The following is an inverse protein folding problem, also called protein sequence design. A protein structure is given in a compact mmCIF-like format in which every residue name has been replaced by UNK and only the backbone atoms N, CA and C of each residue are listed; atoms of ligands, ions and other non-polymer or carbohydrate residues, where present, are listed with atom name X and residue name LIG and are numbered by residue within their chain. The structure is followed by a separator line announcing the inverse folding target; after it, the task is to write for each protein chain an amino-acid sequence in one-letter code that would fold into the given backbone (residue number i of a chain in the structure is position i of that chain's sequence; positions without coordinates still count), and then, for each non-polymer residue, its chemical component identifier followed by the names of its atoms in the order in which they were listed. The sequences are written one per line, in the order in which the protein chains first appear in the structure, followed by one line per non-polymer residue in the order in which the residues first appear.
data_IF_969119352015
#
_entry.id   IF_969119352015
#
_cell.length_a   1.000
_cell.length_b   1.000
_cell.length_c   1.000
_cell.angle_alpha   90.00
_cell.angle_beta   90.00
_cell.angle_gamma   90.00
#
_symmetry.space_group_name_H-M   'P 1'
#
loop_
_entity.id
_entity.type
_entity.pdbx_description
1 polymer ?
#
# COMPACT_ATOMS: atom_id res chain seq x y z
N UNK A 1 -19.87 18.04 -23.72
CA UNK A 1 -19.06 19.19 -23.54
C UNK A 1 -17.46 18.77 -23.51
N UNK A 2 -16.53 18.95 -24.42
CA UNK A 2 -15.26 18.41 -24.91
C UNK A 2 -14.58 18.59 -23.42
N UNK A 3 -13.99 17.13 -23.03
CA UNK A 3 -12.97 17.30 -21.85
C UNK A 3 -12.03 18.38 -22.11
N UNK A 4 -12.23 19.56 -21.53
CA UNK A 4 -11.20 20.00 -21.49
C UNK A 4 -10.63 19.79 -20.16
N UNK A 5 -9.26 19.84 -19.81
CA UNK A 5 -8.42 19.51 -18.67
C UNK A 5 -8.68 20.72 -17.87
N UNK A 6 -8.74 20.99 -16.74
CA UNK A 6 -8.60 21.73 -15.87
C UNK A 6 -7.29 22.59 -15.80
N UNK A 7 -6.88 23.54 -15.54
CA UNK A 7 -5.71 24.85 -15.53
C UNK A 7 -5.26 23.90 -13.26
N UNK A 8 -6.77 24.26 -13.06
CA UNK A 8 -6.34 24.06 -11.63
C UNK A 8 -8.21 23.36 -11.08
N UNK A 9 -8.29 23.54 -9.54
CA UNK A 9 -9.35 23.72 -9.25
C UNK A 9 -9.40 23.89 -7.49
N UNK A 10 -10.10 25.22 -7.44
CA UNK A 10 -9.74 25.77 -6.15
C UNK A 10 -11.08 26.68 -5.45
N UNK A 11 -11.56 25.98 -4.19
CA UNK A 11 -13.18 26.76 -3.90
C UNK A 11 -13.06 26.81 -2.32
N UNK A 12 -11.95 26.97 -1.86
CA UNK A 12 -11.52 27.07 -0.28
C UNK A 12 -11.99 28.73 0.19
N UNK A 13 -12.00 29.59 -0.57
CA UNK A 13 -12.55 30.76 0.11
C UNK A 13 -13.75 31.19 -0.32
N UNK A 14 -14.51 32.57 0.21
CA UNK A 14 -15.79 33.28 -0.12
C UNK A 14 -15.59 33.37 -1.74
N UNK A 15 -14.16 34.36 -2.04
CA UNK A 15 -14.36 34.68 -2.99
C UNK A 15 -13.71 33.71 -4.27
N UNK A 16 -13.97 32.79 -4.35
CA UNK A 16 -14.03 31.76 -5.40
C UNK A 16 -14.89 32.17 -6.88
N UNK A 17 -14.27 32.08 -7.85
CA UNK A 17 -14.74 32.22 -9.08
C UNK A 17 -16.39 32.09 -9.05
N UNK A 18 -17.05 33.35 -9.20
CA UNK A 18 -18.66 33.03 -9.62
C UNK A 18 -19.07 32.17 -8.49
N UNK A 19 -18.43 32.19 -7.13
CA UNK A 19 -19.44 31.32 -6.06
C UNK A 19 -18.68 29.63 -6.10
N UNK A 20 -18.07 29.10 -7.46
CA UNK A 20 -18.51 27.96 -7.43
C UNK A 20 -16.60 27.05 -7.14
N UNK A 21 -16.05 27.95 -8.06
CA UNK A 21 -14.02 27.36 -8.44
C UNK A 21 -13.63 28.16 -9.35
N UNK A 22 -11.69 28.14 -8.69
CA UNK A 22 -11.46 28.60 -9.69
C UNK A 22 -10.60 27.43 -10.24
N UNK A 23 -10.95 27.56 -11.51
CA UNK A 23 -10.58 26.71 -13.08
C UNK A 23 -8.88 27.30 -13.70
N UNK A 24 -9.08 28.79 -13.33
CA UNK A 24 -7.91 29.01 -14.67
C UNK A 24 -6.89 29.89 -13.67
N UNK A 25 -7.29 30.56 -12.70
CA UNK A 25 -6.53 31.56 -12.23
C UNK A 25 -7.02 31.41 -10.43
N UNK A 26 -6.64 31.60 -9.62
CA UNK A 26 -7.21 32.16 -8.14
C UNK A 26 -7.81 33.62 -8.52
N UNK A 27 -8.84 33.77 -7.90
CA UNK A 27 -9.17 35.38 -7.52
C UNK A 27 -8.20 35.83 -6.76
N UNK A 28 -7.39 35.28 -5.82
CA UNK A 28 -6.71 35.96 -4.43
C UNK A 28 -5.46 36.01 -5.44
N UNK A 29 -5.07 35.66 -6.42
CA UNK A 29 -3.53 35.68 -7.46
C UNK A 29 -3.09 34.05 -7.55
N UNK A 30 -3.54 33.49 -6.73
CA UNK A 30 -2.90 31.62 -7.24
C UNK A 30 -2.69 31.32 -7.99
N UNK A 31 -1.27 31.27 -9.04
CA UNK A 31 -1.46 30.40 -9.91
C UNK A 31 -1.29 29.04 -10.29
N UNK A 32 -1.83 28.29 -11.58
CA UNK A 32 -2.09 27.33 -11.50
C UNK A 32 -1.03 26.15 -10.81
N UNK A 33 0.00 26.07 -11.28
CA UNK A 33 1.19 25.76 -10.48
C UNK A 33 1.21 25.45 -9.04
N UNK A 34 1.15 26.69 -8.50
CA UNK A 34 1.42 27.05 -7.39
C UNK A 34 -0.41 26.11 -6.81
N UNK A 35 -2.10 26.12 -7.09
CA UNK A 35 -2.62 25.72 -6.57
C UNK A 35 -2.67 23.92 -6.59
N UNK A 36 -1.67 23.29 -7.59
CA UNK A 36 -1.22 22.03 -7.84
C UNK A 36 -0.36 21.73 -6.97
N UNK A 37 1.01 21.92 -6.63
CA UNK A 37 2.05 21.85 -5.63
C UNK A 37 1.03 21.71 -4.14
N UNK A 38 -0.06 22.64 -4.07
CA UNK A 38 -0.66 22.61 -2.73
C UNK A 38 -1.28 21.44 -2.78
N UNK A 39 -2.15 20.89 -3.94
CA UNK A 39 -3.27 19.19 -3.87
C UNK A 39 -2.15 18.44 -3.58
N UNK A 40 -0.52 18.59 -4.34
CA UNK A 40 -0.15 17.47 -4.11
C UNK A 40 0.56 17.43 -2.68
N UNK A 41 0.81 18.49 -1.97
CA UNK A 41 1.09 18.33 -0.13
C UNK A 41 0.15 18.00 0.35
N UNK A 42 -1.18 18.22 0.26
CA UNK A 42 -2.38 17.73 0.71
C UNK A 42 -2.72 16.22 0.27
N UNK A 43 -2.76 15.92 -0.56
CA UNK A 43 -2.63 14.62 -1.31
C UNK A 43 -1.11 13.46 -0.19
N UNK A 44 -0.38 14.03 -0.49
CA UNK A 44 0.68 13.32 0.38
C UNK A 44 0.46 12.73 2.11
N UNK A 45 0.64 14.24 2.54
CA UNK A 45 -0.07 14.28 3.87
C UNK A 45 -1.46 13.30 4.27
N UNK A 46 -2.41 13.40 3.25
CA UNK A 46 -3.36 12.08 3.78
C UNK A 46 -2.44 10.82 3.85
N UNK A 47 -1.33 10.32 3.02
CA UNK A 47 -0.46 9.03 3.33
C UNK A 47 -0.05 8.50 4.43
N UNK A 48 0.98 10.27 4.61
CA UNK A 48 1.68 10.25 6.05
C UNK A 48 0.65 10.38 7.12
N UNK A 49 -0.52 10.82 7.72
CA UNK A 49 -1.36 10.88 8.21
C UNK A 49 -1.97 9.20 8.63
N UNK A 50 -2.76 8.55 7.35
CA UNK A 50 -2.86 7.23 7.22
C UNK A 50 -1.83 6.38 8.03
N UNK A 51 -0.51 6.39 7.70
CA UNK A 51 0.62 5.57 8.65
C UNK A 51 0.70 6.17 10.00
N UNK A 52 0.83 7.49 10.40
CA UNK A 52 0.92 7.82 11.67
C UNK A 52 -0.29 7.35 12.33
N UNK A 53 -1.19 7.44 11.63
CA UNK A 53 -3.08 7.09 12.49
C UNK A 53 -2.82 5.59 13.23
N UNK A 54 -1.90 4.60 12.12
CA UNK A 54 -2.17 3.13 12.76
C UNK A 54 -0.56 2.83 13.88
N UNK A 55 0.79 4.03 13.80
CA UNK A 55 1.59 4.16 14.52
C UNK A 55 0.79 4.57 16.18
N UNK A 56 0.28 5.28 15.77
CA UNK A 56 -0.72 5.84 16.80
C UNK A 56 -2.06 5.05 17.90
N UNK A 57 -1.94 4.19 17.11
CA UNK A 57 -2.74 3.44 17.78
C UNK A 57 -2.43 2.44 18.52
N UNK A 58 -1.02 1.79 17.93
CA UNK A 58 -0.21 0.84 18.76
C UNK A 58 0.89 1.62 20.05
N UNK A 59 0.16 2.78 19.81
CA UNK A 59 0.93 3.93 21.05
C UNK A 59 2.14 4.21 20.53
N UNK A 60 2.21 4.18 19.28
CA UNK A 60 3.67 4.90 18.31
C UNK A 60 3.66 6.49 18.42
N UNK A 61 4.05 7.63 19.08
CA UNK A 61 4.02 9.13 18.24
C UNK A 61 5.07 9.49 17.96
N UNK A 62 5.30 10.62 16.91
CA UNK A 62 6.10 10.61 16.65
C UNK A 62 5.94 12.64 16.68
N UNK A 63 6.51 14.11 17.33
CA UNK A 63 5.89 15.03 17.76
C UNK A 63 6.48 15.78 16.14
N UNK A 64 7.32 15.27 15.56
CA UNK A 64 7.66 16.25 14.03
C UNK A 64 7.39 15.57 13.13
N UNK A 65 6.26 14.36 12.99
CA UNK A 65 4.99 13.79 11.63
C UNK A 65 3.95 14.97 12.03
N UNK A 66 3.93 15.28 13.24
CA UNK A 66 2.38 16.05 14.40
C UNK A 66 2.53 17.41 13.55
N UNK A 67 4.20 18.08 13.79
CA UNK A 67 4.23 19.38 13.72
C UNK A 67 4.24 19.27 12.23
N UNK A 68 4.78 18.54 10.95
CA UNK A 68 4.98 18.94 9.74
C UNK A 68 3.62 18.80 9.22
N UNK A 69 2.53 18.26 9.74
CA UNK A 69 0.84 17.83 9.11
C UNK A 69 0.05 19.18 9.44
N UNK A 70 0.69 19.95 10.78
CA UNK A 70 0.29 21.20 10.73
C UNK A 70 0.79 22.21 10.00
N UNK A 71 2.33 22.36 10.13
CA UNK A 71 2.76 23.54 9.01
C UNK A 71 2.64 22.95 7.60
N UNK A 72 2.26 21.97 7.23
CA UNK A 72 2.04 21.76 5.55
C UNK A 72 0.57 21.96 5.44
N UNK A 73 -0.55 21.88 6.27
CA UNK A 73 -1.86 22.37 6.03
C UNK A 73 -2.35 23.81 5.89
N UNK A 74 -1.22 24.94 7.03
CA UNK A 74 -1.37 25.67 7.21
C UNK A 74 -0.93 26.74 5.90
N UNK A 75 0.21 26.19 5.56
CA UNK A 75 0.89 26.55 4.18
C UNK A 75 -0.18 26.25 3.07
N UNK A 76 -1.26 25.46 3.08
CA UNK A 76 -2.52 25.75 2.14
C UNK A 76 -3.48 26.49 1.96
N UNK A 77 -3.57 27.36 3.02
CA UNK A 77 -4.66 28.03 3.24
C UNK A 77 -4.44 29.45 2.41
N UNK A 78 -6.11 30.05 2.21
CA UNK A 78 -5.63 31.35 1.44
C UNK A 78 -4.86 32.19 1.77
N UNK A 79 -3.74 33.05 1.47
CA UNK A 79 -3.34 33.78 1.27
C UNK A 79 -1.67 33.71 2.13
N UNK A 80 -1.89 32.56 2.42
CA UNK A 80 -0.65 31.89 3.01
C UNK A 80 0.60 31.61 2.26
N UNK A 81 0.91 30.85 1.43
CA UNK A 81 2.24 30.78 0.60
C UNK A 81 1.82 30.79 -1.00
N UNK A 82 2.46 31.39 -1.73
CA UNK A 82 2.45 31.27 -3.05
C UNK A 82 4.16 30.95 -4.22
N UNK A 83 5.12 30.50 -3.04
CA UNK A 83 6.53 30.28 -3.45
C UNK A 83 6.21 28.77 -3.78
N UNK A 84 6.78 28.74 -5.47
CA UNK A 84 6.65 27.78 -6.12
C UNK A 84 7.98 26.83 -5.38
N UNK A 85 9.36 27.63 -5.24
CA UNK A 85 10.38 26.58 -4.91
C UNK A 85 10.19 26.66 -3.39
N UNK A 86 9.45 26.90 -2.88
CA UNK A 86 8.90 26.47 -1.42
C UNK A 86 7.87 25.31 -0.92
N UNK A 87 7.44 25.06 -1.59
CA UNK A 87 6.21 24.27 -2.18
C UNK A 87 6.84 23.27 -2.64
N UNK A 88 7.84 23.00 -3.52
CA UNK A 88 8.86 22.00 -3.82
C UNK A 88 9.30 21.79 -2.58
N UNK A 89 10.24 22.19 -2.10
CA UNK A 89 10.75 21.87 -0.28
C UNK A 89 9.78 21.34 0.36
N UNK A 90 8.83 21.72 0.59
CA UNK A 90 7.76 21.09 1.42
C UNK A 90 7.06 19.58 0.71
N UNK A 91 7.43 19.41 0.06
CA UNK A 91 7.28 17.74 -1.17
C UNK A 91 8.37 17.19 -0.70
N UNK A 92 9.30 17.98 -1.25
CA UNK A 92 10.45 16.66 -0.50
C UNK A 92 10.71 16.77 0.84
N UNK A 93 10.32 17.73 1.73
CA UNK A 93 9.89 17.35 3.09
C UNK A 93 8.98 16.16 3.65
N UNK A 94 8.02 16.03 2.93
CA UNK A 94 6.64 15.30 3.02
C UNK A 94 7.39 13.72 2.67
N UNK A 95 8.69 13.99 1.52
CA UNK A 95 9.11 12.44 1.49
C UNK A 95 9.83 11.92 2.45
N UNK A 96 10.64 12.85 3.27
CA UNK A 96 11.61 12.39 4.19
C UNK A 96 10.15 12.20 5.59
N UNK A 97 9.46 12.84 5.63
CA UNK A 97 8.28 12.65 6.46
C UNK A 97 7.73 11.39 6.51
N UNK A 98 7.27 10.80 4.85
CA UNK A 98 7.40 9.80 4.91
C UNK A 98 7.77 8.60 5.05
N UNK A 99 9.17 8.48 4.94
CA UNK A 99 10.25 7.54 5.65
C UNK A 99 10.33 7.32 6.59
N UNK A 100 9.72 8.39 7.59
CA UNK A 100 10.21 8.63 8.95
C UNK A 100 8.56 8.12 9.53
N UNK A 101 7.52 8.25 9.26
CA UNK A 101 6.32 7.44 9.41
C UNK A 101 6.50 5.93 8.74
N UNK A 102 6.86 5.54 8.08
CA UNK A 102 6.67 4.31 7.49
C UNK A 102 7.63 3.50 8.66
N UNK A 103 8.97 4.05 9.07
CA UNK A 103 9.63 3.42 9.66
C UNK A 103 9.67 3.28 11.29
N UNK A 104 8.37 4.27 11.75
CA UNK A 104 7.81 4.75 12.75
C UNK A 104 6.77 3.51 12.99
N UNK A 105 5.75 3.13 11.96
CA UNK A 105 5.00 2.20 11.90
C UNK A 105 5.45 0.47 11.78
N UNK A 106 6.56 0.49 10.97
CA UNK A 106 7.02 -0.88 10.97
C UNK A 106 7.53 -1.42 12.61
N UNK A 107 8.34 0.02 13.20
CA UNK A 107 8.54 -0.64 14.67
C UNK A 107 8.05 -1.08 15.25
N UNK A 108 6.61 -0.53 15.46
CA UNK A 108 5.52 0.11 16.19
C UNK A 108 4.93 -1.47 16.13
N UNK A 109 5.05 -2.25 14.57
CA UNK A 109 4.63 -3.54 14.11
C UNK A 109 5.83 -4.78 14.94
N UNK A 110 6.65 -4.75 14.66
CA UNK A 110 7.50 -4.96 15.37
C UNK A 110 7.99 -5.57 16.57
N UNK A 111 7.85 -4.40 17.64
CA UNK A 111 7.69 -4.24 18.91
C UNK A 111 6.46 -5.47 19.47
N UNK A 112 5.23 -4.94 18.55
CA UNK A 112 3.96 -5.58 19.15
C UNK A 112 3.84 -7.11 18.86
N UNK A 113 4.71 -7.39 17.34
CA UNK A 113 3.86 -8.75 16.84
C UNK A 113 4.79 -9.64 16.64
N UNK A 114 6.60 -8.90 16.32
CA UNK A 114 7.83 -9.36 15.92
C UNK A 114 7.65 -9.51 14.43
N UNK A 115 9.17 -9.69 14.28
CA UNK A 115 9.44 -9.32 13.15
C UNK A 115 9.04 -10.32 11.86
N UNK A 116 8.23 -10.18 10.63
CA UNK A 116 7.65 -10.82 9.86
C UNK A 116 8.53 -11.86 9.57
N UNK A 117 8.15 -13.02 9.54
CA UNK A 117 9.17 -14.43 8.80
C UNK A 117 7.91 -14.90 8.14
N UNK A 118 9.40 -15.45 6.51
CA UNK A 118 8.37 -15.68 5.39
C UNK A 118 7.20 -17.14 6.34
N UNK A 119 6.03 -17.43 5.32
CA UNK A 119 4.93 -18.07 5.61
C UNK A 119 4.23 -18.53 4.44
N UNK A 120 3.92 -19.96 4.01
CA UNK A 120 2.61 -19.96 3.43
C UNK A 120 1.13 -20.05 4.09
N UNK A 121 0.44 -19.05 3.27
CA UNK A 121 -0.97 -18.51 3.73
C UNK A 121 -2.09 -19.19 2.75
N UNK A 122 -3.10 -20.07 3.64
CA UNK A 122 -3.80 -20.76 2.86
C UNK A 122 -5.41 -19.81 2.23
N UNK A 123 -5.66 -20.17 1.45
CA UNK A 123 -6.58 -19.17 0.82
C UNK A 123 -7.47 -20.08 0.43
N UNK A 124 -8.85 -19.96 0.55
CA UNK A 124 -10.08 -20.92 0.41
C UNK A 124 -10.79 -20.71 1.79
N UNK A 125 -12.03 -21.16 1.95
CA UNK A 125 -13.31 -21.72 2.91
C UNK A 125 -12.84 -22.32 3.70
N UNK A 126 -12.66 -22.77 4.75
CA UNK A 126 -12.75 -24.14 6.41
C UNK A 126 -13.99 -24.13 6.72
N UNK A 127 -14.53 -25.02 6.88
CA UNK A 127 -15.60 -25.61 7.73
C UNK A 127 -15.22 -24.73 9.42
N UNK A 128 -16.51 -24.20 9.85
CA UNK A 128 -16.44 -23.16 10.87
C UNK A 128 -17.41 -22.15 11.04
N UNK A 129 -17.94 -21.26 11.63
CA UNK A 129 -18.26 -19.94 11.61
C UNK A 129 -17.34 -19.01 11.60
N UNK A 130 -17.56 -17.91 10.23
CA UNK A 130 -16.25 -16.84 9.83
C UNK A 130 -16.54 -15.51 10.01
N UNK A 131 -14.98 -14.59 10.34
CA UNK A 131 -15.01 -13.43 10.21
C UNK A 131 -13.98 -13.30 9.34
N UNK A 132 -14.39 -12.27 8.52
CA UNK A 132 -13.35 -11.49 7.30
C UNK A 132 -12.78 -10.10 7.59
N UNK A 133 -11.70 -10.28 8.15
CA UNK A 133 -11.38 -8.70 8.16
C UNK A 133 -10.02 -8.25 6.54
N UNK A 134 -10.62 -7.05 6.86
CA UNK A 134 -10.19 -6.28 5.89
C UNK A 134 -9.44 -4.69 6.23
N UNK A 135 -8.77 -4.24 5.55
CA UNK A 135 -8.12 -2.86 5.95
C UNK A 135 -6.41 -3.29 6.62
N UNK A 136 -5.88 -2.22 7.59
CA UNK A 136 -4.59 -2.36 7.58
C UNK A 136 -4.39 -2.07 8.99
N UNK A 137 -5.31 -2.37 10.08
CA UNK A 137 -5.29 -2.12 11.80
C UNK A 137 -5.06 -3.93 12.22
N UNK A 138 -3.62 -4.07 12.11
CA UNK A 138 -3.47 -5.06 12.74
C UNK A 138 -3.67 -5.23 14.67
N UNK A 139 -3.77 -4.05 15.02
CA UNK A 139 -4.30 -4.22 16.46
C UNK A 139 -5.87 -4.66 16.53
N UNK A 140 -6.83 -4.00 15.64
CA UNK A 140 -7.66 -4.54 15.41
C UNK A 140 -8.07 -6.35 15.14
N UNK A 141 -7.13 -6.60 14.18
CA UNK A 141 -7.17 -8.07 14.55
C UNK A 141 -6.34 -9.20 15.59
N UNK A 142 -5.88 -8.45 16.43
CA UNK A 142 -5.36 -8.99 17.30
C UNK A 142 -6.57 -8.84 18.84
N UNK A 143 -6.89 -7.93 18.78
CA UNK A 143 -7.92 -7.57 19.75
C UNK A 143 -9.12 -8.69 19.35
N UNK A 144 -9.56 -8.85 17.89
CA UNK A 144 -10.23 -9.77 17.60
C UNK A 144 -10.23 -11.44 18.20
N UNK A 145 -8.64 -11.83 17.28
CA UNK A 145 -7.89 -12.98 17.95
C UNK A 145 -8.10 -13.48 19.47
N UNK A 146 -7.70 -12.07 20.28
CA UNK A 146 -7.55 -12.71 20.98
C UNK A 146 -9.30 -13.09 21.99
N UNK A 147 -10.36 -12.19 21.69
CA UNK A 147 -11.47 -12.72 21.88
C UNK A 147 -12.60 -13.84 20.99
N UNK A 148 -11.72 -13.99 20.19
CA UNK A 148 -12.20 -15.50 19.65
C UNK A 148 -11.29 -17.04 19.80
N UNK A 149 -10.13 -16.92 20.89
CA UNK A 149 -9.49 -17.57 20.94
C UNK A 149 -9.95 -18.85 21.67
N UNK A 150 -9.53 -20.10 21.18
CA UNK A 150 -9.91 -21.17 21.61
C UNK A 150 -11.42 -21.67 21.07
N UNK A 151 -12.13 -21.24 20.24
CA UNK A 151 -13.59 -20.73 19.50
C UNK A 151 -13.44 -21.59 18.02
N UNK A 152 -14.26 -22.29 17.57
CA UNK A 152 -14.66 -22.76 16.20
C UNK A 152 -14.49 -21.76 15.33
N UNK A 153 -13.98 -20.27 15.63
CA UNK A 153 -14.24 -19.43 14.60
C UNK A 153 -13.20 -18.97 13.94
N UNK A 154 -13.26 -18.74 12.36
CA UNK A 154 -12.70 -18.84 11.68
C UNK A 154 -12.04 -17.22 11.23
N UNK A 155 -10.92 -16.91 11.47
CA UNK A 155 -10.83 -15.34 10.90
C UNK A 155 -9.95 -15.13 9.81
N UNK A 156 -10.24 -14.56 8.95
CA UNK A 156 -10.02 -14.01 7.42
C UNK A 156 -9.10 -13.44 7.09
N UNK A 157 -8.28 -13.32 6.70
CA UNK A 157 -7.31 -11.57 6.44
C UNK A 157 -8.39 -11.66 4.91
N UNK A 158 -8.29 -10.12 4.59
CA UNK A 158 -8.23 -10.21 3.63
C UNK A 158 -7.77 -8.88 3.04
N UNK A 159 -7.47 -8.68 1.81
CA UNK A 159 -6.42 -7.31 0.91
C UNK A 159 -5.11 -7.17 1.61
N UNK A 160 -5.20 -6.00 2.27
CA UNK A 160 -4.25 -5.47 2.83
C UNK A 160 -3.90 -6.24 4.33
N UNK A 161 -5.14 -7.37 4.49
CA UNK A 161 -4.29 -7.54 5.86
C UNK A 161 -3.48 -9.04 5.84
N UNK A 162 -3.31 -9.42 4.67
CA UNK A 162 -2.47 -10.71 4.21
C UNK A 162 -0.88 -10.98 5.06
N UNK A 163 -0.92 -9.71 4.74
CA UNK A 163 0.73 -9.99 5.48
C UNK A 163 1.02 -9.74 7.02
N UNK A 164 -0.28 -9.96 7.87
CA UNK A 164 -0.81 -10.32 9.26
C UNK A 164 0.06 -11.99 9.42
N UNK A 165 -0.12 -12.94 8.70
CA UNK A 165 0.21 -13.68 9.08
C UNK A 165 1.59 -14.13 8.66
N UNK A 166 2.76 -13.13 8.77
CA UNK A 166 4.00 -13.18 8.68
C UNK A 166 4.36 -12.58 10.08
N UNK A 167 3.95 -12.06 10.69
CA UNK A 167 4.14 -11.47 12.23
C UNK A 167 3.45 -12.87 13.06
N UNK A 168 5.06 -13.53 13.74
CA UNK A 168 4.81 -14.29 14.76
C UNK A 168 3.67 -14.21 15.85
N UNK A 169 3.26 -13.15 16.28
CA UNK A 169 2.76 -12.47 17.23
C UNK A 169 1.25 -12.70 16.85
N UNK A 170 1.13 -13.00 15.61
CA UNK A 170 -0.73 -12.63 15.53
C UNK A 170 -1.02 -13.98 14.46
N UNK A 171 0.07 -14.92 14.03
CA UNK A 171 0.01 -16.14 13.51
C UNK A 171 0.27 -17.20 14.45
N UNK A 172 0.31 -16.75 15.97
CA UNK A 172 0.48 -17.83 17.01
C UNK A 172 -1.11 -18.45 17.02
N UNK A 173 -1.82 -17.38 16.42
CA UNK A 173 -3.39 -17.82 17.09
C UNK A 173 -4.37 -18.92 15.82
N UNK A 174 -4.58 -20.11 15.92
CA UNK A 174 -4.87 -20.71 15.21
C UNK A 174 -6.49 -20.30 14.73
N UNK A 175 -6.85 -19.36 15.35
CA UNK A 175 -8.16 -18.85 14.72
C UNK A 175 -7.88 -18.23 13.61
N UNK A 176 -6.75 -17.43 13.20
CA UNK A 176 -6.15 -16.73 11.91
C UNK A 176 -5.89 -18.17 11.00
N UNK A 177 -7.18 -18.18 10.45
CA UNK A 177 -7.30 -19.76 9.47
C UNK A 177 -6.95 -19.53 8.20
N UNK A 178 -6.77 -18.29 7.73
CA UNK A 178 -5.61 -18.58 5.94
C UNK A 178 -6.31 -17.17 5.48
N UNK A 179 -6.42 -16.72 4.25
CA UNK A 179 -6.69 -15.43 3.47
C UNK A 179 -8.24 -15.70 2.43
N UNK A 180 -9.05 -14.89 2.38
CA UNK A 180 -10.52 -14.60 1.53
C UNK A 180 -10.25 -13.59 0.68
N UNK A 181 -10.60 -14.08 -1.02
CA UNK A 181 -10.44 -12.63 -1.68
C UNK A 181 -9.08 -12.06 -2.27
N UNK A 182 -8.58 -11.34 -2.87
CA UNK A 182 -7.70 -10.55 -3.53
C UNK A 182 -7.66 -9.06 -3.03
N UNK A 183 -7.44 -8.14 -3.80
CA UNK A 183 -6.99 -6.88 -3.85
C UNK A 183 -9.26 -6.46 -3.36
N UNK A 184 -8.72 -5.11 -2.62
CA UNK A 184 -9.70 -4.35 -2.10
C UNK A 184 -10.87 -4.21 -2.85
N UNK A 185 -11.01 -4.12 -4.43
CA UNK A 185 -12.05 -4.23 -5.32
C UNK A 185 -13.14 -5.12 -5.98
N UNK A 186 -12.69 -6.23 -5.40
CA UNK A 186 -13.21 -7.56 -5.47
C UNK A 186 -13.91 -7.98 -3.85
N UNK A 187 -13.75 -7.13 -3.01
CA UNK A 187 -15.00 -7.51 -1.79
C UNK A 187 -16.40 -7.19 -2.40
N UNK A 188 -16.59 -6.79 -3.03
CA UNK A 188 -18.57 -6.89 -3.49
C UNK A 188 -19.00 -8.58 -3.66
N UNK A 189 -17.89 -8.73 -4.43
CA UNK A 189 -18.12 -10.59 -4.59
C UNK A 189 -17.70 -11.64 -3.68
N UNK A 190 -16.84 -11.53 -2.91
CA UNK A 190 -15.68 -12.15 -1.72
C UNK A 190 -16.53 -11.72 -0.41
N UNK A 191 -17.01 -10.99 0.11
CA UNK A 191 -18.16 -10.40 0.93
C UNK A 191 -19.54 -10.97 0.72
N UNK A 192 -19.98 -11.04 -0.64
CA UNK A 192 -21.31 -11.51 -1.09
C UNK A 192 -21.61 -13.85 -0.95
N UNK A 193 -20.21 -13.89 -1.66
CA UNK A 193 -19.84 -15.55 -1.62
C UNK A 193 -19.50 -15.94 -0.56
N UNK A 194 -19.13 -15.10 1.27
CA UNK A 194 -18.96 -15.91 2.09
C UNK A 194 -20.28 -15.55 2.73
N UNK A 195 -20.64 -16.16 3.52
CA UNK A 195 -21.20 -16.23 4.22
C UNK A 195 -20.60 -15.57 6.09
N UNK A 196 -19.99 -14.91 6.42
CA UNK A 196 -19.12 -14.45 7.02
C UNK A 196 -19.47 -13.66 8.36
N UNK A 197 -19.45 -12.68 9.07
CA UNK A 197 -19.70 -11.44 9.97
C UNK A 197 -17.75 -10.55 8.86
N UNK A 198 -18.02 -9.17 8.95
CA UNK A 198 -17.05 -8.50 7.93
C UNK A 198 -17.11 -7.78 8.80
N UNK A 199 -15.34 -7.02 8.96
CA UNK A 199 -15.18 -6.04 10.07
C UNK A 199 -13.62 -5.38 8.54
N UNK A 200 -14.46 -4.23 8.67
CA UNK A 200 -13.82 -3.29 7.46
C UNK A 200 -12.79 -2.37 8.65
N UNK A 201 -11.47 -2.18 8.89
CA UNK A 201 -10.44 -1.70 9.68
C UNK A 201 -10.21 -0.09 9.49
N UNK A 202 -10.05 -0.09 7.91
CA UNK A 202 -9.43 1.04 7.76
C UNK A 202 -10.13 1.14 5.78
N UNK A 203 -9.64 2.09 4.51
CA UNK A 203 -9.67 2.08 3.62
C UNK A 203 -9.29 0.50 2.71
N UNK A 204 -9.40 0.05 2.21
CA UNK A 204 -10.90 0.62 1.18
C UNK A 204 -12.15 -0.20 1.11
N UNK A 205 -12.96 0.15 1.94
CA UNK A 205 -14.15 -0.22 2.33
C UNK A 205 -15.14 0.54 1.16
N UNK A 206 -15.72 -0.25 0.64
CA UNK A 206 -17.01 0.34 -0.40
C UNK A 206 -18.33 0.34 0.00
N UNK A 207 -19.12 1.25 -0.48
CA UNK A 207 -20.61 1.43 0.05
C UNK A 207 -20.89 0.07 0.18
N UNK A 208 -21.42 -0.37 1.35
CA UNK A 208 -22.07 -1.84 1.25
C UNK A 208 -23.23 -2.41 0.78
N UNK A 209 -23.22 -3.63 0.03
CA UNK A 209 -24.51 -3.94 -0.92
C UNK A 209 -25.56 -4.53 0.13
N UNK A 210 -26.82 -4.42 0.21
CA UNK A 210 -27.95 -4.83 0.53
C UNK A 210 -27.23 -6.54 1.35
N UNK A 211 -26.98 -7.03 0.35
CA UNK A 211 -26.25 -8.35 0.55
C UNK A 211 -25.92 -8.80 2.06
N UNK A 212 -24.89 -7.82 1.83
CA UNK A 212 -24.31 -8.39 3.45
C UNK A 212 -23.96 -7.26 4.54
N UNK A 213 -24.49 -6.17 3.63
CA UNK A 213 -24.35 -4.92 5.24
C UNK A 213 -25.28 -5.24 6.78
N UNK A 214 -26.17 -5.68 6.54
CA UNK A 214 -26.46 -6.48 7.91
C UNK A 214 -25.46 -7.25 8.90
N UNK A 215 -24.41 -7.73 8.15
CA UNK A 215 -23.28 -8.30 8.75
C UNK A 215 -21.83 -7.95 8.48
N UNK A 216 -21.89 -6.81 8.07
CA UNK A 216 -20.88 -5.87 7.93
C UNK A 216 -20.77 -4.78 9.15
N UNK A 217 -19.18 -4.71 9.61
CA UNK A 217 -18.75 -3.36 10.38
C UNK A 217 -17.58 -2.94 10.22
N UNK A 218 -18.09 -1.71 10.36
CA UNK A 218 -16.66 -0.57 10.37
C UNK A 218 -16.18 -0.53 11.90
N UNK A 219 -14.95 0.51 11.60
CA UNK A 219 -14.35 1.08 13.06
C UNK A 219 -13.79 2.35 12.78
N UNK A 220 -13.92 3.00 14.21
CA UNK A 220 -12.84 4.09 14.29
C UNK A 220 -13.48 4.97 12.57
N UNK A 221 -11.97 5.65 12.54
CA UNK A 221 -12.49 6.94 11.53
C UNK A 221 -12.78 5.92 9.61
N UNK A 222 -12.76 4.69 9.90
CA UNK A 222 -13.26 4.22 8.92
C UNK A 222 -15.35 3.98 9.05
N UNK A 223 -15.97 4.68 8.20
CA UNK A 223 -17.26 4.27 8.24
C UNK A 223 -18.06 4.40 7.18
N UNK A 224 -19.10 3.64 7.36
CA UNK A 224 -20.14 3.36 6.20
C UNK A 224 -21.71 3.37 6.52
N UNK A 225 -22.45 4.40 5.45
CA UNK A 225 -23.67 4.92 5.38
C UNK A 225 -24.70 3.30 5.74
N UNK A 226 -25.17 3.37 7.17
CA UNK A 226 -26.48 2.18 7.62
C UNK A 226 -25.26 0.51 7.74
N UNK A 227 -24.27 0.79 7.89
CA UNK A 227 -23.43 -0.37 8.81
C UNK A 227 -22.71 0.26 9.96
N UNK A 228 -22.92 -0.94 10.95
CA UNK A 228 -22.63 -0.78 12.57
C UNK A 228 -21.23 -0.24 12.21
N UNK A 229 -20.92 0.26 13.72
CA UNK A 229 -19.27 0.16 14.54
C UNK A 229 -19.05 -0.37 15.49
N UNK A 230 -17.99 -0.75 15.28
CA UNK A 230 -17.36 -1.35 16.82
C UNK A 230 -16.58 -0.61 16.90
N UNK A 231 -16.66 -0.23 18.60
CA UNK A 231 -15.93 0.81 19.24
C UNK A 231 -15.52 0.12 20.50
N UNK A 232 -14.34 0.40 20.78
CA UNK A 232 -13.52 0.15 21.84
C UNK A 232 -12.88 -1.47 22.05
N UNK A 233 -12.70 -1.94 20.52
CA UNK A 233 -12.15 -3.65 20.46
C UNK A 233 -13.45 -4.42 20.71
N UNK A 234 -14.78 -3.87 21.58
CA UNK A 234 -15.45 -4.94 21.52
C UNK A 234 -16.21 -5.50 20.50
N UNK A 235 -15.79 -6.89 20.11
CA UNK A 235 -16.08 -7.95 18.95
C UNK A 235 -16.93 -8.25 19.45
N UNK A 236 -17.90 -7.99 20.15
CA UNK A 236 -19.19 -9.44 20.93
C UNK A 236 -19.84 -9.35 20.18
N UNK A 237 -20.28 -8.53 19.21
CA UNK A 237 -21.36 -8.32 18.27
C UNK A 237 -21.07 -8.72 16.78
N UNK A 238 -20.41 -8.41 16.47
CA UNK A 238 -19.62 -9.37 15.21
C UNK A 238 -18.84 -10.87 15.29
N UNK A 239 -19.37 -11.00 16.71
CA UNK A 239 -18.51 -12.71 16.59
C UNK A 239 -20.24 -13.57 17.21
N UNK A 240 -21.05 -13.02 17.61
CA UNK A 240 -22.63 -13.14 17.75
C UNK A 240 -23.26 -13.55 16.00
N UNK A 241 -22.69 -12.13 15.21
CA UNK A 241 -23.14 -12.31 14.09
C UNK A 241 -22.53 -13.53 13.20
N UNK A 242 -21.37 -13.47 13.21
CA UNK A 242 -20.18 -14.99 12.89
C UNK A 242 -20.95 -16.19 13.18
N UNK A 243 -21.57 -16.60 14.51
CA UNK A 243 -22.08 -17.88 14.76
C UNK A 243 -23.44 -17.96 14.61
N UNK A 244 -24.29 -16.42 14.09
CA UNK A 244 -25.90 -16.88 13.47
C UNK A 244 -25.73 -17.18 12.27
N UNK A 245 -24.73 -17.06 11.79
CA UNK A 245 -24.68 -17.16 10.13
C UNK A 245 -24.64 -18.05 9.69
N UNK A 246 -24.22 -19.17 10.64
CA UNK A 246 -23.39 -20.65 10.70
C UNK A 246 -21.91 -21.01 10.17
N UNK A 247 -22.03 -22.06 9.52
CA UNK A 247 -20.43 -22.82 8.75
C UNK A 247 -20.54 -22.55 7.41
N UNK A 248 -19.07 -22.05 7.19
CA UNK A 248 -18.48 -21.67 5.83
C UNK A 248 -18.43 -23.00 5.17
N UNK A 249 -18.84 -23.99 3.86
CA UNK A 249 -19.12 -24.48 3.12
C UNK A 249 -17.27 -24.38 2.96
N UNK A 250 -17.05 -25.71 3.15
CA UNK A 250 -15.18 -26.17 2.84
C UNK A 250 -15.03 -25.85 1.49
N UNK A 251 -13.81 -25.36 0.80
CA UNK A 251 -13.55 -25.00 -0.34
C UNK A 251 -11.56 -26.08 -0.42
N UNK A 252 -11.32 -26.28 -1.62
CA UNK A 252 -10.15 -26.95 -2.16
C UNK A 252 -8.83 -25.46 -1.72
N UNK A 253 -8.30 -25.64 -0.90
CA UNK A 253 -7.22 -24.99 -0.35
C UNK A 253 -5.97 -24.73 -1.26
N UNK A 254 -5.82 -23.46 -1.67
CA UNK A 254 -4.54 -23.01 -2.38
C UNK A 254 -3.57 -22.32 -1.42
N UNK A 255 -2.12 -21.85 -2.04
CA UNK A 255 -1.26 -21.22 -0.92
C UNK A 255 -1.05 -19.87 -1.26
N UNK A 256 -0.57 -19.20 -1.00
CA UNK A 256 0.74 -17.47 -1.21
C UNK A 256 1.02 -17.86 0.09
N UNK A 257 2.58 -16.75 -0.20
CA UNK A 257 3.41 -16.39 0.45
C UNK A 257 3.12 -15.41 1.02
N UNK A 258 3.60 -14.80 2.07
CA UNK A 258 3.90 -13.39 3.07
C UNK A 258 5.16 -13.61 3.79
N UNK A 259 5.62 -12.18 4.19
CA UNK A 259 6.37 -11.97 5.22
C UNK A 259 7.59 -11.60 5.32
N UNK A 260 8.57 -11.46 4.00
CA UNK A 260 9.63 -11.61 3.89
C UNK A 260 9.87 -10.19 4.31
N UNK A 261 10.25 -10.11 5.59
CA UNK A 261 11.06 -8.89 6.25
C UNK A 261 12.60 -8.80 5.58
N UNK A 262 13.14 -7.31 6.37
CA UNK A 262 14.25 -6.90 5.83
C UNK A 262 15.85 -8.25 6.45
N UNK A 263 15.02 -8.77 7.69
CA UNK A 263 16.22 -9.41 8.96
C UNK A 263 15.52 -11.04 7.83
N UNK A 264 14.62 -11.42 6.90
CA UNK A 264 14.71 -12.53 7.01
C UNK A 264 14.90 -12.78 5.22
N UNK A 265 15.38 -11.62 4.28
CA UNK A 265 15.58 -11.73 3.66
C UNK A 265 17.60 -11.54 3.75
N UNK A 266 17.62 -10.71 4.43
CA UNK A 266 19.52 -10.58 5.09
C UNK A 266 19.94 -11.81 5.51
N UNK A 267 19.05 -12.75 6.25
CA UNK A 267 19.83 -14.10 6.17
C UNK A 267 20.48 -14.90 5.43
N UNK A 268 19.37 -14.39 4.03
CA UNK A 268 19.77 -15.26 2.93
C UNK A 268 21.22 -14.30 2.08
N UNK A 269 21.47 -13.38 2.37
CA UNK A 269 22.26 -12.15 1.60
C UNK A 269 23.67 -12.66 1.29
N UNK A 270 24.55 -13.50 1.75
CA UNK A 270 25.78 -14.33 0.90
C UNK A 270 25.34 -14.92 0.13
N UNK A 271 24.40 -16.03 0.22
CA UNK A 271 24.09 -16.53 -1.28
C UNK A 271 23.34 -15.83 -2.28
N UNK A 272 22.77 -14.55 -1.96
CA UNK A 272 22.11 -13.15 -2.84
C UNK A 272 23.17 -13.00 -3.62
N UNK A 273 24.02 -12.55 -3.15
CA UNK A 273 25.39 -12.30 -3.47
C UNK A 273 26.08 -13.31 -4.46
N UNK A 274 26.50 -14.41 -3.90
CA UNK A 274 27.18 -15.20 -4.94
C UNK A 274 26.36 -15.64 -5.78
N UNK A 275 24.59 -15.31 -6.27
CA UNK A 275 24.14 -15.80 -7.03
C UNK A 275 24.17 -14.24 -8.12
N UNK A 276 23.76 -13.60 -7.50
CA UNK A 276 24.77 -11.93 -8.40
C UNK A 276 25.51 -12.06 -8.76
N UNK A 277 27.09 -12.33 -8.40
CA UNK A 277 27.98 -12.23 -8.72
C UNK A 277 28.39 -13.22 -9.63
N UNK A 278 27.69 -14.27 -10.02
CA UNK A 278 27.93 -15.24 -10.83
C UNK A 278 26.63 -15.29 -11.82
N UNK A 279 25.99 -14.26 -12.05
CA UNK A 279 25.18 -13.90 -13.05
C UNK A 279 24.03 -14.90 -13.08
N UNK A 280 23.78 -15.71 -12.02
CA UNK A 280 22.34 -16.43 -11.98
C UNK A 280 21.10 -15.33 -11.17
N UNK A 281 21.30 -14.32 -10.97
CA UNK A 281 20.43 -13.49 -10.42
C UNK A 281 20.83 -11.77 -11.58
N UNK A 282 19.95 -11.59 -12.33
CA UNK A 282 20.57 -10.67 -13.45
C UNK A 282 19.87 -9.27 -12.62
N UNK A 283 18.37 -8.92 -12.10
CA UNK A 283 17.76 -8.27 -11.63
C UNK A 283 17.11 -8.17 -10.78
N UNK A 284 16.97 -7.63 -9.52
CA UNK A 284 16.19 -7.13 -8.60
C UNK A 284 14.96 -6.22 -8.97
N UNK A 285 13.47 -6.42 -8.99
CA UNK A 285 12.57 -5.76 -9.68
C UNK A 285 11.11 -5.61 -8.26
N UNK A 286 11.25 -4.24 -8.18
CA UNK A 286 10.04 -4.37 -7.37
C UNK A 286 8.29 -3.63 -8.10
N UNK A 287 7.71 -4.62 -7.81
CA UNK A 287 6.66 -4.57 -8.65
C UNK A 287 5.27 -4.47 -7.35
N UNK A 288 4.80 -3.31 -7.86
CA UNK A 288 3.81 -3.38 -6.54
C UNK A 288 3.13 -2.24 -6.65
N UNK A 289 2.47 -2.14 -5.14
CA UNK A 289 1.53 -0.75 -4.99
C UNK A 289 0.47 -1.02 -4.79
N UNK A 290 -0.23 0.16 -4.97
CA UNK A 290 -2.15 -0.03 -5.00
C UNK A 290 -2.69 -0.79 -6.13
N UNK A 291 -3.42 -1.41 -6.28
CA UNK A 291 -4.56 -2.54 -7.31
C UNK A 291 -5.73 -1.44 -7.43
N UNK A 292 -6.11 -1.64 -8.80
CA UNK A 292 -7.43 -0.83 -9.04
C UNK A 292 -8.00 -2.23 -10.18
N UNK A 293 -9.14 -1.91 -10.16
CA UNK A 293 -10.16 -2.57 -11.06
C UNK A 293 -10.50 -1.75 -12.12
N UNK A 294 -9.27 -2.09 -13.28
CA UNK A 294 -9.38 -1.32 -14.84
C UNK A 294 -8.55 -2.25 -15.37
N UNK A 295 -8.82 -2.55 -17.09
CA UNK A 295 -8.52 -3.72 -17.85
C UNK A 295 -6.77 -3.14 -17.87
N UNK A 296 -6.69 -1.88 -18.02
CA UNK A 296 -5.14 -1.68 -18.05
C UNK A 296 -3.66 -1.90 -16.86
N UNK A 297 -4.45 -2.52 -15.93
CA UNK A 297 -3.49 -2.98 -14.22
C UNK A 297 -3.13 -4.40 -14.70
N UNK A 298 -3.89 -5.04 -16.14
CA UNK A 298 -3.83 -6.37 -15.94
C UNK A 298 -2.28 -6.34 -16.95
N UNK A 299 -1.63 -5.31 -17.13
CA UNK A 299 -0.44 -5.17 -17.30
C UNK A 299 0.98 -5.78 -16.67
N UNK A 300 0.36 -5.03 -15.00
CA UNK A 300 1.37 -6.02 -13.99
C UNK A 300 1.78 -7.07 -14.07
N UNK A 301 0.54 -8.45 -14.04
CA UNK A 301 0.49 -9.75 -14.19
C UNK A 301 1.37 -9.70 -15.63
N UNK A 302 1.65 -9.57 -16.81
CA UNK A 302 1.81 -9.50 -18.03
C UNK A 302 3.49 -9.32 -18.17
N UNK A 303 3.74 -7.87 -16.97
CA UNK A 303 5.11 -8.10 -17.17
C UNK A 303 5.41 -9.18 -16.15
N UNK A 304 5.15 -8.98 -14.70
CA UNK A 304 5.38 -10.75 -14.17
C UNK A 304 5.33 -11.66 -14.27
N UNK A 305 4.69 -11.99 -15.37
CA UNK A 305 4.77 -13.57 -16.40
C UNK A 305 5.61 -13.51 -17.40
N UNK A 306 6.27 -12.15 -17.93
CA UNK A 306 7.28 -12.63 -18.82
C UNK A 306 7.90 -11.88 -18.40
N UNK A 307 8.77 -11.37 -16.65
CA UNK A 307 10.42 -11.09 -16.62
C UNK A 307 11.03 -12.44 -16.87
N UNK A 308 12.08 -12.28 -17.13
CA UNK A 308 13.50 -13.50 -17.31
C UNK A 308 13.20 -13.82 -15.79
N UNK A 309 13.49 -15.56 -16.35
CA UNK A 309 13.73 -16.29 -14.90
C UNK A 309 15.05 -16.67 -14.36
N UNK A 310 16.03 -15.56 -14.50
CA UNK A 310 16.94 -14.82 -13.58
C UNK A 310 16.74 -13.32 -13.32
N UNK A 311 15.60 -13.14 -12.47
CA UNK A 311 15.00 -12.42 -11.69
C UNK A 311 14.46 -12.28 -10.19
N UNK A 312 14.35 -11.52 -9.44
CA UNK A 312 13.76 -12.08 -8.12
C UNK A 312 12.29 -10.63 -8.22
N UNK A 313 11.73 -10.72 -7.56
CA UNK A 313 10.28 -9.57 -7.42
C UNK A 313 10.25 -9.71 -5.94
N UNK A 314 10.54 -8.06 -5.50
CA UNK A 314 9.72 -8.15 -4.54
C UNK A 314 8.59 -7.32 -4.29
N UNK A 315 7.82 -7.55 -4.41
CA UNK A 315 6.33 -7.29 -3.80
C UNK A 315 5.49 -6.68 -2.32
N UNK A 316 4.45 -5.89 -2.87
CA UNK A 316 4.19 -4.78 -1.34
C UNK A 316 2.62 -4.45 -2.06
N UNK A 317 1.65 -3.95 -0.54
CA UNK A 317 0.51 -3.98 -1.16
C UNK A 317 -0.25 -4.31 -2.06
N UNK A 318 -1.44 -4.00 -2.05
CA UNK A 318 -2.47 -5.00 -3.11
C UNK A 318 -2.31 -4.97 -4.35
N UNK A 319 -1.25 -4.65 -5.11
CA UNK A 319 -0.92 -4.34 -6.36
C UNK A 319 -0.40 -5.96 -6.18
N UNK A 320 0.03 -6.80 -5.25
CA UNK A 320 0.63 -8.29 -5.17
C UNK A 320 -0.54 -9.24 -6.02
N UNK A 321 -2.12 -8.99 -5.56
CA UNK A 321 -3.10 -10.02 -6.20
C UNK A 321 -2.90 -9.62 -7.55
N UNK A 322 -1.86 -8.70 -8.16
CA UNK A 322 -2.10 -8.94 -9.56
C UNK A 322 -1.14 -10.45 -10.28
N UNK A 323 -0.82 -11.28 -9.25
CA UNK A 323 0.29 -11.92 -9.77
C UNK A 323 0.94 -12.92 -8.39
N UNK A 324 0.73 -12.61 -7.42
CA UNK A 324 0.88 -13.58 -6.28
C UNK A 324 0.55 -14.52 -6.00
N UNK A 325 -0.40 -15.08 -7.16
CA UNK A 325 -1.24 -16.69 -7.17
C UNK A 325 0.26 -17.81 -8.10
N UNK A 326 0.68 -16.70 -8.94
CA UNK A 326 1.85 -17.24 -9.89
C UNK A 326 2.47 -18.34 -8.98
N UNK A 327 2.95 -19.45 -9.73
CA UNK A 327 4.12 -20.24 -9.57
C UNK A 327 5.36 -19.31 -10.49
N UNK A 328 5.95 -18.71 -9.74
CA UNK A 328 7.33 -18.32 -10.65
C UNK A 328 8.48 -19.10 -10.39
N UNK A 329 8.71 -19.85 -9.34
CA UNK A 329 9.80 -20.51 -8.65
C UNK A 329 10.36 -20.45 -8.30
N UNK A 330 11.88 -20.85 -7.65
CA UNK A 330 13.13 -20.15 -7.22
C UNK A 330 14.59 -20.29 -8.11
N UNK A 331 15.57 -19.44 -7.33
CA UNK A 331 16.68 -19.66 -8.40
C UNK A 331 17.88 -20.10 -6.93
N UNK A 332 18.12 -21.63 -6.98
CA UNK A 332 19.08 -22.01 -6.37
C UNK A 332 18.20 -22.25 -4.85
N UNK A 333 17.01 -22.31 -4.52
CA UNK A 333 16.61 -21.98 -3.07
C UNK A 333 16.16 -20.26 -2.61
N UNK A 334 16.70 -19.58 -3.60
CA UNK A 334 15.90 -18.41 -3.31
C UNK A 334 14.47 -18.28 -3.82
N UNK A 335 13.14 -18.10 -3.33
CA UNK A 335 11.66 -17.55 -4.27
C UNK A 335 11.98 -16.57 -5.04
N UNK A 336 11.49 -16.30 -6.32
CA UNK A 336 11.57 -15.22 -7.01
C UNK A 336 10.63 -14.38 -7.16
N UNK A 337 9.70 -14.81 -5.73
CA UNK A 337 8.43 -13.93 -5.10
C UNK A 337 8.54 -13.51 -4.18
N UNK A 338 9.64 -12.36 -3.68
CA UNK A 338 9.60 -11.76 -2.22
C UNK A 338 7.98 -10.80 -1.77
N UNK A 339 7.01 -11.36 -1.34
CA UNK A 339 5.89 -10.26 -0.21
C UNK A 339 6.33 -9.72 0.86
N UNK A 340 7.15 -8.27 0.70
CA UNK A 340 7.50 -7.86 2.05
C UNK A 340 6.34 -6.84 2.98
N UNK A 341 5.01 -7.46 2.45
CA UNK A 341 3.76 -6.63 3.18
C UNK A 341 2.76 -5.53 2.61
N UNK A 342 2.48 -4.78 3.68
CA UNK A 342 1.65 -3.79 3.32
C UNK A 342 1.98 -2.52 1.92
N UNK A 343 1.42 -1.66 2.22
CA UNK A 343 1.75 -0.52 1.50
C UNK A 343 2.82 0.80 2.28
N UNK A 344 3.22 0.48 3.78
CA UNK A 344 3.58 1.12 4.60
C UNK A 344 5.09 0.27 4.89
N UNK A 345 5.00 -1.17 4.15
CA UNK A 345 6.44 -1.74 3.85
C UNK A 345 7.04 -1.71 2.89
N UNK A 346 6.74 -0.71 2.12
CA UNK A 346 7.61 -0.01 1.49
C UNK A 346 9.03 0.22 1.77
N UNK A 347 9.07 0.67 3.20
CA UNK A 347 10.54 0.82 4.28
C UNK A 347 10.84 -0.44 4.36
N UNK A 348 10.90 -1.69 4.76
CA UNK A 348 11.28 -2.89 4.27
C UNK A 348 11.61 -3.52 2.94
N UNK A 349 11.23 -2.76 1.62
CA UNK A 349 12.20 -3.04 0.08
C UNK A 349 13.60 -1.28 0.15
N UNK A 350 12.84 -0.70 1.03
CA UNK A 350 13.82 0.32 0.95
C UNK A 350 15.18 0.13 1.64
N UNK A 351 15.32 -0.33 3.00
CA UNK A 351 16.18 -1.29 3.89
C UNK A 351 16.75 -2.30 3.51
N UNK A 352 16.18 -3.47 2.63
CA UNK A 352 17.04 -3.98 1.88
C UNK A 352 17.45 -3.91 0.79
N UNK A 353 16.90 -2.62 0.15
CA UNK A 353 18.06 -1.81 -1.12
C UNK A 353 19.24 -1.64 -0.36
N UNK A 354 19.30 -0.43 0.56
CA UNK A 354 20.23 -0.21 1.41
C UNK A 354 21.18 -1.21 2.04
N UNK A 355 20.80 -2.68 2.08
CA UNK A 355 21.48 -3.66 2.70
C UNK A 355 22.58 -4.05 1.70
N UNK A 356 21.69 -4.25 0.53
CA UNK A 356 22.22 -4.27 -0.95
C UNK A 356 23.31 -3.48 -1.78
N UNK A 357 23.06 -2.06 -1.56
CA UNK A 357 24.59 -1.03 -1.16
C UNK A 357 25.32 -1.17 -0.73
N UNK A 358 25.38 -1.63 0.83
CA UNK A 358 26.39 -1.99 1.63
C UNK A 358 26.96 -3.41 1.01
N UNK A 359 26.18 -4.09 1.06
CA UNK A 359 26.92 -5.89 0.22
C UNK A 359 27.96 -5.72 -0.99
N UNK A 360 27.12 -4.91 -2.16
CA UNK A 360 28.15 -4.96 -3.19
C UNK A 360 29.28 -3.69 -3.17
N UNK A 361 29.03 -2.94 -2.29
CA UNK A 361 29.57 -1.51 -2.07
C UNK A 361 29.26 -0.40 -3.33
N UNK A 362 27.72 -0.33 -3.28
CA UNK A 362 27.26 0.48 -4.81
C UNK A 362 26.52 1.10 -4.25
N UNK A 363 26.19 2.13 -4.88
CA UNK A 363 24.98 3.51 -4.85
C UNK A 363 23.48 3.06 -5.34
N UNK A 364 22.73 3.48 -4.77
CA UNK A 364 21.47 3.16 -4.46
C UNK A 364 20.76 3.00 -6.19
N UNK A 365 21.20 3.80 -7.02
CA UNK A 365 20.77 3.65 -8.49
C UNK A 365 21.80 2.88 -9.06
N UNK A 366 22.72 2.81 -8.47
CA UNK A 366 23.96 1.44 -9.75
C UNK A 366 23.41 0.14 -9.27
N UNK A 367 22.35 -0.35 -7.99
CA UNK A 367 22.18 -1.68 -7.78
C UNK A 367 21.32 -2.14 -9.21
N UNK A 368 21.41 -3.49 -9.56
CA UNK A 368 20.59 -3.97 -10.31
C UNK A 368 19.09 -3.89 -9.76
N UNK A 369 18.78 -2.84 -9.61
CA UNK A 369 17.38 -2.97 -9.01
C UNK A 369 16.32 -2.11 -9.89
N UNK A 370 15.09 -2.37 -10.62
CA UNK A 370 14.16 -1.49 -11.11
C UNK A 370 12.88 -1.31 -10.12
N UNK A 371 12.47 -0.24 -10.11
CA UNK A 371 11.02 -0.02 -9.57
C UNK A 371 9.85 0.29 -10.20
N UNK A 372 8.93 -0.42 -10.55
CA UNK A 372 7.27 -0.38 -10.87
C UNK A 372 6.47 -0.27 -10.50
N UNK A 373 5.76 0.89 -10.29
CA UNK A 373 5.16 1.29 -9.45
C UNK A 373 3.85 1.39 -9.69
N UNK A 374 2.87 0.97 -9.28
CA UNK A 374 1.31 0.74 -9.14
C UNK A 374 1.10 1.64 -8.01
N UNK A 375 -0.11 3.03 -8.43
CA UNK A 375 -0.61 3.43 -7.13
C UNK A 375 -2.30 3.72 -7.49
N UNK A 376 -2.87 4.31 -6.72
CA UNK A 376 -4.44 4.39 -6.52
C UNK A 376 -4.93 5.86 -5.45
N UNK A 377 -4.21 5.07 -4.50
CA UNK A 377 -4.60 6.69 -3.16
C UNK A 377 -3.44 7.10 -2.76
N UNK A 378 -3.93 8.07 -1.08
CA UNK A 378 -3.16 8.97 -1.29
C UNK A 378 -1.43 8.08 -0.24
N UNK A 379 -1.64 7.01 0.24
CA UNK A 379 -0.88 6.36 0.90
C UNK A 379 0.48 6.03 -0.54
N UNK A 380 -0.04 5.43 -1.28
CA UNK A 380 0.73 5.43 -3.20
C UNK A 380 1.93 6.84 -3.22
N UNK A 381 1.58 7.89 -2.42
CA UNK A 381 2.20 9.37 -2.89
C UNK A 381 3.01 9.45 -2.01
N UNK A 382 2.30 8.97 -0.56
CA UNK A 382 3.81 8.99 0.23
C UNK A 382 4.99 8.55 0.01
N UNK A 383 4.78 6.72 -0.16
CA UNK A 383 5.70 6.34 -0.76
C UNK A 383 6.83 6.91 -2.27
N UNK A 384 5.94 7.39 -3.18
CA UNK A 384 6.55 7.97 -3.78
C UNK A 384 7.94 9.03 -3.59
N UNK A 385 6.83 10.04 -3.07
CA UNK A 385 7.84 10.78 -2.33
C UNK A 385 8.93 10.85 -1.32
N UNK A 386 8.86 9.49 -0.43
CA UNK A 386 10.17 8.84 0.13
C UNK A 386 10.85 8.35 -0.85
N UNK A 387 10.59 7.96 -2.26
CA UNK A 387 11.60 7.25 -2.93
C UNK A 387 12.16 8.20 -3.46
N UNK A 388 11.17 9.41 -3.87
CA UNK A 388 12.27 10.68 -4.41
C UNK A 388 13.23 11.42 -3.28
N UNK A 389 12.57 11.53 -1.86
CA UNK A 389 13.33 11.85 -0.85
C UNK A 389 14.48 11.19 -1.08
N UNK A 390 14.38 9.97 -0.69
CA UNK A 390 15.89 8.79 -0.73
C UNK A 390 16.83 9.02 -2.11
N UNK A 391 16.39 9.84 -3.04
CA UNK A 391 17.49 9.75 -4.28
C UNK A 391 17.42 9.23 -5.74
N UNK A 392 16.27 8.28 -5.38
CA UNK A 392 16.04 7.45 -6.39
C UNK A 392 15.52 7.98 -7.54
N UNK A 393 16.27 7.68 -8.31
CA UNK A 393 15.73 7.53 -10.26
C UNK A 393 15.41 6.17 -10.94
N UNK A 394 14.81 6.43 -11.86
CA UNK A 394 14.62 5.42 -13.26
C UNK A 394 13.39 4.66 -13.12
N UNK A 395 12.55 4.71 -12.08
CA UNK A 395 11.39 4.57 -11.15
C UNK A 395 10.30 4.66 -12.67
N UNK A 396 9.58 3.28 -12.96
CA UNK A 396 8.40 3.49 -13.63
C UNK A 396 7.09 3.92 -12.93
N UNK A 397 6.09 4.22 -13.53
CA UNK A 397 5.04 4.60 -12.65
C UNK A 397 4.08 4.17 -13.77
N UNK A 398 2.67 4.00 -12.85
CA UNK A 398 1.27 3.97 -13.59
C UNK A 398 -0.30 3.57 -13.25
N UNK A 399 -0.84 3.08 -14.41
CA UNK A 399 -0.71 3.47 -15.59
C UNK A 399 -1.28 4.90 -16.16
N UNK A 400 -1.58 5.52 -14.93
CA UNK A 400 -2.15 7.10 -15.01
C UNK A 400 -1.30 7.80 -14.34
N UNK A 401 -0.84 8.95 -14.77
CA UNK A 401 -0.14 10.40 -14.32
C UNK A 401 -1.37 10.65 -12.92
N UNK A 402 -0.74 11.34 -11.67
CA UNK A 402 -1.68 11.74 -10.55
C UNK A 402 -2.37 13.02 -11.46
N UNK A 403 -3.64 13.48 -11.28
CA UNK A 403 -4.04 14.75 -12.07
C UNK A 403 -3.38 16.05 -11.59
N UNK A 404 -2.76 16.00 -10.12
CA UNK A 404 -2.05 17.36 -10.03
C UNK A 404 -0.58 17.62 -10.82
N UNK A 405 -0.54 16.84 -11.26
CA UNK A 405 0.87 16.58 -12.39
C UNK A 405 0.40 18.14 -13.37
N UNK A 406 0.98 19.16 -13.17
CA UNK A 406 0.79 19.64 -14.85
C UNK A 406 2.45 19.38 -15.68
N UNK A 407 2.39 19.86 -16.65
CA UNK A 407 3.61 20.33 -17.35
C UNK A 407 4.64 20.27 -16.39
N UNK A 408 4.47 21.76 -16.21
CA UNK A 408 6.02 21.90 -15.54
C UNK A 408 6.40 21.00 -14.30
N UNK A 409 5.44 20.50 -13.28
CA UNK A 409 5.81 19.12 -12.08
C UNK A 409 6.34 18.09 -13.38
N UNK A 410 5.84 17.63 -14.44
CA UNK A 410 6.18 16.78 -14.94
C UNK A 410 7.57 16.85 -15.26
N UNK A 411 7.85 17.94 -15.87
CA UNK A 411 9.24 18.36 -16.60
C UNK A 411 10.15 18.32 -15.23
N UNK A 412 10.43 18.86 -14.29
CA UNK A 412 11.05 18.47 -13.01
C UNK A 412 11.07 17.32 -12.53
N UNK A 413 9.82 16.80 -12.82
CA UNK A 413 9.93 14.88 -12.02
C UNK A 413 10.70 14.10 -13.22
N UNK A 414 10.76 14.07 -14.32
CA UNK A 414 11.66 13.55 -15.49
C UNK A 414 13.15 14.32 -15.53
N UNK A 415 13.33 15.21 -15.40
CA UNK A 415 14.89 15.90 -14.91
C UNK A 415 15.22 15.57 -14.28
N UNK A 416 15.04 15.70 -12.96
CA UNK A 416 15.38 15.63 -11.80
C UNK A 416 15.73 13.90 -11.03
N UNK A 417 14.67 12.90 -11.77
CA UNK A 417 14.25 11.39 -11.41
C UNK A 417 14.10 10.55 -12.10
N UNK A 418 13.74 10.88 -13.36
CA UNK A 418 13.84 9.57 -14.70
C UNK A 418 12.40 9.54 -14.70
N UNK A 419 11.67 10.06 -13.91
CA UNK A 419 10.66 9.17 -13.63
C UNK A 419 9.89 8.78 -15.13
N UNK A 420 9.45 7.30 -15.16
CA UNK A 420 8.95 6.80 -16.69
C UNK A 420 7.59 6.36 -16.27
N UNK A 421 6.73 7.00 -17.30
CA UNK A 421 5.74 6.04 -17.27
C UNK A 421 5.04 5.09 -17.59
N UNK A 422 4.88 3.90 -17.43
CA UNK A 422 4.33 2.64 -17.99
C UNK A 422 3.65 2.68 -19.36
N UNK A 423 4.32 2.35 -20.45
CA UNK A 423 3.34 2.41 -21.90
C UNK A 423 2.13 1.68 -22.04
N UNK A 424 1.89 1.18 -20.86
CA UNK A 424 0.65 -0.17 -21.32
C UNK A 424 1.10 -1.06 -22.10
N UNK A 425 2.51 -1.27 -22.78
CA UNK A 425 2.79 -2.78 -23.55
C UNK A 425 4.27 -3.36 -22.24
N UNK A 426 3.81 -4.54 -21.61
CA UNK A 426 4.25 -5.18 -20.93
C UNK A 426 6.15 -5.62 -21.40
N UNK A 427 5.43 -6.37 -22.24
CA UNK A 427 6.50 -6.83 -23.16
C UNK A 427 8.05 -5.27 -23.64
N UNK A 428 7.60 -4.64 -23.96
CA UNK A 428 8.23 -3.81 -24.47
C UNK A 428 9.24 -3.05 -23.30
N UNK A 429 8.15 -2.33 -22.47
CA UNK A 429 9.07 -1.94 -21.23
C UNK A 429 10.22 -3.09 -20.64
N UNK A 430 9.88 -4.11 -20.12
CA UNK A 430 10.78 -5.39 -20.27
C UNK A 430 11.86 -5.37 -20.86
N UNK A 431 11.84 -5.14 -22.30
CA UNK A 431 12.85 -5.26 -23.25
C UNK A 431 13.82 -4.22 -23.26
N UNK A 432 13.25 -2.93 -22.82
CA UNK A 432 13.31 -1.50 -22.29
C UNK A 432 14.45 -1.21 -21.14
N UNK A 433 13.87 -1.94 -19.97
CA UNK A 433 14.54 -2.12 -19.05
C UNK A 433 15.88 -2.97 -18.94
N UNK A 434 15.51 -4.26 -19.75
CA UNK A 434 16.76 -5.33 -19.33
C UNK A 434 17.24 -4.89 -20.30
N UNK A 435 17.53 -3.91 -21.55
CA UNK A 435 18.35 -3.37 -22.86
C UNK A 435 18.41 -4.51 -23.72
#
# INVERSE_FOLDING_TARGET
MANESLDMFCYQCSQTAHGTGCTVSGVCGKKPTVARLQDNLIFTMKGISAYNYNANVLGKKNPEIDEFLTKGLYTTLTNVNFDVNDLVALALEAGKVSVDVMRLLKDAHIEAYGEPQPVEVKVGAQEGPAIIVTGHDMKALEELLKQVEGTDIKVYTHSEMLPAHGYPGLNKYENLAGQLGGAWHDQRMTFKKYNAAIVGTSNCVLPAMDSYKERMFTMDVAKLEGVKTVDDYDFSEVIECAKSLGSLEPEELTTITTGWSAGAIVEHAEKIKELVLDGKISRFFVVGGCDKAAKHNDYYREFVQNLPEDTVILTLACGKYKFNDLDLGDIEGIPRLLDVGQCNDTIVAVDVALALCDLFEMELNELPLTIVLSWMEQKAAAVLWALLYLGKTDMWIGPVLPAWCNEDIINVLVENYNLTPITGDAIADIKTIMG
#
